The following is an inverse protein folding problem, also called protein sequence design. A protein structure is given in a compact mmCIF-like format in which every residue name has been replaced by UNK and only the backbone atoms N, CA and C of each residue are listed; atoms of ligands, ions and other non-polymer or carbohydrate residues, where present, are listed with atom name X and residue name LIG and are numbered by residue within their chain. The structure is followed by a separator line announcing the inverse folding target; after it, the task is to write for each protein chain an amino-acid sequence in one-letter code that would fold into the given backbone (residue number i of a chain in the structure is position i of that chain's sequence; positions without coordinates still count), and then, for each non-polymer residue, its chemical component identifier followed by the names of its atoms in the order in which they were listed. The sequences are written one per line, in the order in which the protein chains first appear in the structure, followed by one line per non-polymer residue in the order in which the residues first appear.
data_IF_401483964558
#
_entry.id   IF_401483964558
#
_cell.length_a   1.000
_cell.length_b   1.000
_cell.length_c   1.000
_cell.angle_alpha   90.00
_cell.angle_beta   90.00
_cell.angle_gamma   90.00
#
_symmetry.space_group_name_H-M   'P 1'
#
loop_
_entity.id
_entity.type
_entity.pdbx_description
1 polymer ?
#
# COMPACT_ATOMS: atom_id res chain seq x y z
N UNK A 1 -20.07 20.01 7.67
CA UNK A 1 -20.23 18.94 6.31
C UNK A 1 -20.35 17.75 6.42
N UNK A 2 -20.96 16.57 6.42
CA UNK A 2 -21.30 15.70 7.22
C UNK A 2 -19.65 14.69 6.91
N UNK A 3 -19.64 13.78 7.82
CA UNK A 3 -18.17 13.12 7.58
C UNK A 3 -18.95 11.75 7.15
N UNK A 4 -19.20 11.49 5.89
CA UNK A 4 -18.81 10.09 5.27
C UNK A 4 -17.35 9.06 5.78
N UNK A 5 -18.38 8.76 6.82
CA UNK A 5 -16.83 7.68 7.51
C UNK A 5 -17.15 7.02 6.16
N UNK A 6 -15.85 6.68 5.67
CA UNK A 6 -16.06 5.51 4.45
C UNK A 6 -16.07 3.84 5.25
N UNK A 7 -17.44 3.66 4.93
CA UNK A 7 -17.98 1.98 5.68
C UNK A 7 -17.16 0.87 4.29
N UNK A 8 -15.49 1.70 3.92
CA UNK A 8 -14.89 0.48 3.16
C UNK A 8 -14.58 -0.06 4.07
N UNK A 9 -14.99 -1.59 3.92
CA UNK A 9 -14.74 -2.72 4.80
C UNK A 9 -12.59 -2.23 4.92
N UNK A 10 -12.44 -2.75 6.30
CA UNK A 10 -11.12 -2.34 6.92
C UNK A 10 -10.35 -4.21 6.94
N UNK A 11 -10.13 -4.34 5.89
CA UNK A 11 -9.66 -6.01 6.07
C UNK A 11 -7.84 -5.74 6.30
N UNK A 12 -8.11 -6.26 6.60
CA UNK A 12 -6.62 -6.65 7.84
C UNK A 12 -6.49 -8.24 8.41
N UNK A 13 -4.79 -9.03 7.77
CA UNK A 13 -4.52 -9.65 7.98
C UNK A 13 -3.41 -10.01 9.00
N UNK A 14 -3.38 -10.25 10.03
CA UNK A 14 -2.06 -10.32 10.33
C UNK A 14 -1.48 -11.79 11.19
N UNK A 15 -0.18 -11.90 11.05
CA UNK A 15 0.68 -12.72 11.48
C UNK A 15 1.65 -12.38 12.52
N UNK A 16 2.38 -13.36 13.27
CA UNK A 16 3.39 -12.72 14.11
C UNK A 16 4.75 -11.82 13.71
N UNK A 17 4.90 -12.00 12.66
CA UNK A 17 6.11 -11.26 11.46
C UNK A 17 5.16 -10.54 10.58
N UNK A 18 4.13 -10.37 10.05
CA UNK A 18 3.78 -9.85 8.90
C UNK A 18 2.15 -8.86 9.52
N UNK A 19 1.91 -7.64 8.88
CA UNK A 19 0.41 -7.05 8.84
C UNK A 19 0.19 -7.05 6.89
N UNK A 20 -0.96 -7.30 6.65
CA UNK A 20 -1.04 -7.22 5.59
C UNK A 20 -3.04 -6.22 6.04
N UNK A 21 -2.38 -4.84 5.28
CA UNK A 21 -4.17 -4.39 5.52
C UNK A 21 -4.25 -3.37 3.86
N UNK A 22 -5.27 -2.96 4.08
CA UNK A 22 -5.64 -2.09 2.87
C UNK A 22 -4.83 -0.45 3.01
N UNK A 23 -4.44 -0.11 1.67
CA UNK A 23 -3.90 1.16 1.96
C UNK A 23 -4.72 2.26 2.16
N UNK A 24 -3.75 3.12 3.07
CA UNK A 24 -4.23 4.58 3.69
C UNK A 24 -3.68 5.53 3.08
N UNK A 25 -4.12 6.44 2.42
CA UNK A 25 -3.59 7.89 1.91
C UNK A 25 -2.26 8.49 3.06
N UNK A 26 -2.18 8.45 4.11
CA UNK A 26 -1.07 8.23 5.37
C UNK A 26 0.18 7.74 4.77
N UNK A 27 -0.14 6.30 3.72
CA UNK A 27 1.21 5.51 3.58
C UNK A 27 1.51 5.66 2.12
N UNK A 28 1.25 7.18 1.77
CA UNK A 28 1.52 7.12 0.15
C UNK A 28 3.38 7.60 0.12
N UNK A 29 3.77 8.30 1.20
CA UNK A 29 5.61 8.36 1.41
C UNK A 29 5.79 7.24 1.33
N UNK A 30 5.50 6.50 2.06
CA UNK A 30 6.44 4.82 2.45
C UNK A 30 6.05 4.55 1.97
N UNK A 31 4.83 4.03 0.34
CA UNK A 31 5.27 3.52 -1.03
C UNK A 31 5.90 4.04 -1.78
N UNK A 32 6.40 5.68 -1.51
CA UNK A 32 6.82 6.08 -2.98
C UNK A 32 8.48 5.86 -2.62
N UNK A 33 9.11 5.95 -1.18
CA UNK A 33 9.94 5.30 -0.47
C UNK A 33 10.58 4.12 -1.06
N UNK A 34 9.75 3.00 -0.47
CA UNK A 34 9.41 1.71 -1.70
C UNK A 34 9.67 1.81 -2.89
N UNK A 35 9.03 2.33 -3.59
CA UNK A 35 9.18 2.13 -5.05
C UNK A 35 10.17 2.90 -5.57
N UNK A 36 10.72 3.75 -5.23
CA UNK A 36 12.12 4.65 -5.50
C UNK A 36 13.20 3.25 -5.18
N UNK A 37 13.67 2.80 -3.77
CA UNK A 37 14.34 2.30 -3.42
C UNK A 37 14.52 0.50 -4.72
N UNK A 38 13.64 -0.25 -4.32
CA UNK A 38 13.37 -1.32 -5.21
C UNK A 38 13.10 -1.15 -6.84
N UNK A 39 13.59 0.03 -7.10
CA UNK A 39 13.09 0.30 -8.74
C UNK A 39 13.89 -0.62 -9.55
N UNK A 40 15.26 -0.72 -9.23
CA UNK A 40 15.97 -1.74 -10.48
C UNK A 40 15.33 -3.27 -10.37
N UNK A 41 14.65 -3.71 -9.41
CA UNK A 41 14.12 -4.69 -9.19
C UNK A 41 12.57 -4.99 -9.15
N UNK A 42 11.85 -4.06 -9.51
CA UNK A 42 10.55 -4.05 -9.79
C UNK A 42 10.55 -4.12 -11.37
N UNK A 43 11.29 -3.13 -12.50
CA UNK A 43 11.12 -2.71 -13.16
C UNK A 43 11.10 -3.85 -14.74
N UNK A 44 11.83 -4.66 -14.44
CA UNK A 44 11.88 -5.87 -15.07
C UNK A 44 10.49 -6.88 -15.34
N UNK A 45 9.55 -6.88 -14.01
CA UNK A 45 8.39 -7.24 -13.80
C UNK A 45 7.29 -6.18 -14.31
N UNK A 46 7.24 -5.19 -13.94
CA UNK A 46 6.15 -3.77 -14.72
C UNK A 46 6.02 -4.16 -15.87
N UNK A 47 5.57 -5.00 -16.59
CA UNK A 47 4.96 -5.28 -18.08
C UNK A 47 5.85 -4.72 -18.36
N UNK A 48 6.26 -5.48 -19.67
CA UNK A 48 6.64 -4.72 -21.25
C UNK A 48 5.50 -4.09 -22.12
N UNK A 49 5.39 -2.80 -21.67
CA UNK A 49 4.90 -1.85 -22.57
C UNK A 49 5.59 -0.78 -22.90
#
# INVERSE_FOLDING_TARGET
MFGYRSNVPKVRLTTDRLVVRLVHDRDAWRLADYYAENKAFLKPWGAGS
#
